data_IF_297147290805
#
_entry.id   IF_297147290805
#
_cell.length_a   1.000
_cell.length_b   1.000
_cell.length_c   1.000
_cell.angle_alpha   90.00
_cell.angle_beta   90.00
_cell.angle_gamma   90.00
#
_symmetry.space_group_name_H-M   'P 1'
#
loop_
_entity.id
_entity.type
_entity.pdbx_description
1 polymer ?
#
# COMPACT_ATOMS: atom_id res chain seq x y z
N UNK A 1 -0.55 -15.29 -29.24
CA UNK A 1 -0.88 -15.76 -28.27
C UNK A 1 -2.10 -15.18 -27.21
N UNK A 2 -3.13 -15.70 -27.34
CA UNK A 2 -4.16 -14.72 -26.48
C UNK A 2 -3.81 -15.13 -25.39
N UNK A 3 -3.57 -14.94 -24.30
CA UNK A 3 -3.75 -14.64 -23.21
C UNK A 3 -5.02 -14.68 -22.57
N UNK A 4 -6.00 -16.00 -22.44
CA UNK A 4 -7.40 -15.92 -21.91
C UNK A 4 -7.56 -14.97 -20.31
N UNK A 5 -8.61 -13.98 -20.96
CA UNK A 5 -9.07 -13.29 -19.96
C UNK A 5 -9.74 -13.72 -18.79
N UNK A 6 -8.67 -14.77 -17.38
CA UNK A 6 -9.94 -15.40 -16.41
C UNK A 6 -10.61 -14.46 -16.11
N UNK A 7 -11.70 -14.46 -16.15
CA UNK A 7 -12.63 -13.57 -15.75
C UNK A 7 -12.69 -13.86 -13.91
N UNK A 8 -12.31 -13.23 -13.62
CA UNK A 8 -12.18 -12.77 -11.91
C UNK A 8 -13.38 -12.53 -11.04
N UNK A 9 -14.81 -12.60 -11.80
CA UNK A 9 -15.71 -12.72 -11.38
C UNK A 9 -16.05 -14.39 -10.70
N UNK A 10 -15.85 -15.33 -11.74
CA UNK A 10 -15.57 -16.72 -11.93
C UNK A 10 -14.81 -17.38 -11.09
N UNK A 11 -13.79 -16.95 -11.38
CA UNK A 11 -12.12 -17.95 -10.63
C UNK A 11 -11.72 -17.04 -9.18
N UNK A 12 -12.18 -16.12 -8.99
CA UNK A 12 -11.37 -15.65 -8.11
C UNK A 12 -10.92 -16.56 -6.83
N UNK A 13 -12.33 -17.49 -6.30
CA UNK A 13 -11.88 -18.44 -5.05
C UNK A 13 -11.23 -18.75 -5.19
N UNK A 14 -10.72 -20.18 -6.53
CA UNK A 14 -9.94 -21.10 -6.64
C UNK A 14 -9.00 -20.16 -6.33
N UNK A 15 -8.03 -18.88 -7.31
CA UNK A 15 -7.04 -18.74 -7.08
C UNK A 15 -6.58 -18.09 -5.60
N UNK A 16 -7.37 -17.81 -4.83
CA UNK A 16 -7.34 -17.50 -3.32
C UNK A 16 -7.10 -18.51 -2.75
N UNK A 17 -7.93 -19.50 -2.56
CA UNK A 17 -7.70 -21.11 -1.96
C UNK A 17 -6.16 -21.29 -2.44
N UNK A 18 -5.73 -21.33 -3.21
CA UNK A 18 -4.57 -21.88 -3.82
C UNK A 18 -3.09 -20.66 -3.43
N UNK A 19 -3.72 -19.76 -3.04
CA UNK A 19 -2.57 -18.27 -2.30
C UNK A 19 -2.29 -18.49 -1.14
N UNK A 20 -3.53 -18.94 -0.40
CA UNK A 20 -3.10 -19.23 1.20
C UNK A 20 -3.42 -20.33 1.63
N UNK A 21 -3.08 -21.28 0.64
CA UNK A 21 -2.90 -22.85 1.18
C UNK A 21 -1.68 -22.93 2.13
N UNK A 22 -0.64 -22.35 2.33
CA UNK A 22 0.68 -22.28 3.30
C UNK A 22 0.15 -21.59 4.61
N UNK A 23 -1.17 -20.80 4.83
CA UNK A 23 -1.37 -20.30 6.01
C UNK A 23 -2.33 -20.98 6.44
N UNK A 24 -2.58 -21.73 7.67
CA UNK A 24 -3.74 -22.67 8.37
C UNK A 24 -4.91 -21.37 8.78
N UNK A 25 -4.13 -20.74 9.34
CA UNK A 25 -5.11 -19.58 10.16
C UNK A 25 -5.57 -18.22 9.31
N UNK A 26 -5.08 -18.04 7.71
CA UNK A 26 -5.49 -17.42 6.95
C UNK A 26 -6.92 -18.57 6.31
N UNK A 27 -6.64 -19.36 5.93
CA UNK A 27 -7.37 -20.59 5.36
C UNK A 27 -8.66 -21.14 6.05
N UNK A 28 -8.44 -20.76 7.76
CA UNK A 28 -9.86 -21.31 8.49
C UNK A 28 -10.55 -20.08 8.79
N UNK A 29 -9.74 -18.88 8.42
CA UNK A 29 -10.73 -17.39 8.12
C UNK A 29 -11.72 -17.57 6.67
N UNK A 30 -10.81 -17.84 5.75
CA UNK A 30 -11.81 -17.93 4.21
C UNK A 30 -12.55 -19.23 4.41
N UNK A 31 -12.81 -20.15 5.22
CA UNK A 31 -13.54 -21.34 5.72
C UNK A 31 -14.85 -20.42 5.94
N UNK A 32 -14.32 -19.78 6.73
CA UNK A 32 -15.66 -19.50 7.97
C UNK A 32 -16.08 -18.06 7.13
N UNK A 33 -15.59 -17.19 6.15
CA UNK A 33 -15.86 -15.51 6.61
C UNK A 33 -16.30 -15.54 4.32
N UNK A 34 -15.81 -16.65 4.17
CA UNK A 34 -15.88 -16.45 2.19
C UNK A 34 -16.18 -17.48 1.49
N UNK A 35 -15.98 -18.72 2.28
CA UNK A 35 -16.15 -19.63 1.56
C UNK A 35 -17.70 -20.39 1.32
N UNK A 36 -18.29 -20.51 0.14
CA UNK A 36 -19.88 -20.50 -0.63
C UNK A 36 -20.93 -19.77 0.38
N UNK A 37 -19.74 -18.40 0.39
CA UNK A 37 -21.36 -17.59 0.84
C UNK A 37 -21.72 -16.69 -0.14
N UNK A 38 -21.22 -16.59 -1.58
CA UNK A 38 -21.91 -16.32 -3.13
C UNK A 38 -21.85 -14.76 -3.53
N UNK A 39 -20.57 -14.51 -2.66
CA UNK A 39 -19.76 -13.16 -3.04
C UNK A 39 -19.21 -12.83 -4.23
N UNK A 40 -19.68 -12.06 -4.67
CA UNK A 40 -18.71 -11.30 -6.06
C UNK A 40 -17.32 -10.98 -5.71
N UNK A 41 -16.42 -10.87 -6.69
CA UNK A 41 -14.92 -10.87 -6.11
C UNK A 41 -15.05 -9.25 -5.75
N UNK A 42 -15.13 -8.20 -5.95
CA UNK A 42 -15.31 -6.87 -5.21
C UNK A 42 -15.84 -6.94 -3.62
N UNK A 43 -16.95 -7.62 -3.14
CA UNK A 43 -17.22 -7.72 -2.53
C UNK A 43 -16.31 -8.44 -1.29
N UNK A 44 -15.87 -9.99 -1.95
CA UNK A 44 -14.89 -10.44 -0.83
C UNK A 44 -13.89 -9.76 -1.19
N UNK A 45 -12.94 -9.24 -2.08
CA UNK A 45 -11.90 -8.03 -1.90
C UNK A 45 -12.16 -7.04 -0.53
N UNK A 46 -13.37 -6.27 -0.51
CA UNK A 46 -13.49 -5.69 0.51
C UNK A 46 -13.45 -6.15 1.93
N UNK A 47 -13.98 -7.59 1.61
CA UNK A 47 -13.68 -8.38 3.28
C UNK A 47 -12.49 -8.84 3.60
N UNK A 48 -11.59 -8.96 2.29
CA UNK A 48 -10.37 -9.30 2.67
C UNK A 48 -9.41 -8.08 2.81
N UNK A 49 -9.42 -6.99 2.34
CA UNK A 49 -9.01 -5.86 2.93
C UNK A 49 -9.50 -5.58 4.14
N UNK A 50 -10.76 -5.22 4.87
CA UNK A 50 -11.11 -5.16 6.38
C UNK A 50 -10.31 -6.06 6.89
N UNK A 51 -10.01 -7.66 6.77
CA UNK A 51 -9.44 -8.36 7.85
C UNK A 51 -7.78 -8.06 8.02
N UNK A 52 -7.65 -8.33 6.52
CA UNK A 52 -5.79 -8.26 6.69
C UNK A 52 -5.61 -7.17 6.18
N UNK A 53 -6.01 -6.04 5.34
CA UNK A 53 -5.67 -5.03 4.67
C UNK A 53 -5.77 -3.87 5.22
N UNK A 54 -6.66 -4.37 6.99
CA UNK A 54 -6.99 -3.12 7.74
C UNK A 54 -6.29 -1.95 7.79
N UNK A 55 -7.79 -1.12 8.74
CA UNK A 55 -6.68 -0.02 9.41
C UNK A 55 -5.19 -0.01 9.98
N UNK A 56 -4.76 -0.75 10.58
CA UNK A 56 -3.58 -1.06 11.05
C UNK A 56 -2.71 -1.04 9.93
N UNK A 57 -2.19 -1.37 8.93
CA UNK A 57 -1.74 -1.39 7.86
C UNK A 57 -1.84 0.26 7.28
N UNK A 58 -3.01 0.96 7.29
CA UNK A 58 -2.53 2.03 6.89
C UNK A 58 -2.06 2.83 7.71
N UNK A 59 -2.42 2.80 9.03
CA UNK A 59 -2.08 3.65 10.28
C UNK A 59 -0.57 3.64 10.38
N UNK A 60 0.12 1.97 10.04
CA UNK A 60 1.39 1.93 10.14
C UNK A 60 2.29 2.91 8.48
N UNK A 61 1.45 2.75 7.52
CA UNK A 61 1.71 3.60 6.35
C UNK A 61 1.75 5.01 6.67
N UNK A 62 0.85 5.44 7.22
CA UNK A 62 0.92 6.92 7.73
C UNK A 62 1.79 7.61 8.57
N UNK A 63 1.88 6.67 9.68
CA UNK A 63 3.02 6.88 10.90
C UNK A 63 4.27 6.67 10.23
N UNK A 64 4.29 5.66 9.21
CA UNK A 64 5.80 6.04 8.21
C UNK A 64 5.93 7.12 7.32
N UNK A 65 5.28 7.53 6.71
CA UNK A 65 5.40 9.00 5.92
C UNK A 65 5.85 10.14 6.98
N UNK A 66 5.17 10.20 8.46
CA UNK A 66 5.38 11.00 9.55
C UNK A 66 6.81 11.05 9.32
N UNK A 67 8.18 10.35 9.71
CA UNK A 67 8.76 9.74 10.04
C UNK A 67 9.54 9.44 9.34
N UNK A 68 9.60 9.54 7.73
CA UNK A 68 10.52 9.64 6.84
C UNK A 68 11.45 10.06 6.74
N UNK A 69 12.58 10.12 6.44
CA UNK A 69 14.23 10.81 6.49
C UNK A 69 14.93 10.28 5.26
N UNK A 70 15.38 11.14 4.63
CA UNK A 70 16.17 10.93 3.51
C UNK A 70 18.08 10.21 4.36
N UNK A 71 18.46 9.20 3.62
CA UNK A 71 20.00 9.05 4.15
C UNK A 71 21.07 10.20 3.40
N UNK A 72 21.75 10.06 4.15
CA UNK A 72 23.02 10.90 3.41
C UNK A 72 23.33 10.50 2.09
N UNK A 73 23.51 9.17 1.70
CA UNK A 73 23.90 9.02 0.74
C UNK A 73 23.31 8.81 -0.40
N UNK A 74 21.72 8.87 -0.30
CA UNK A 74 20.19 8.40 -0.66
C UNK A 74 20.24 9.75 -1.71
N UNK A 75 20.10 8.75 -2.90
CA UNK A 75 19.14 9.77 -4.00
C UNK A 75 18.16 10.40 -3.94
N UNK A 76 17.91 11.81 -3.25
CA UNK A 76 16.71 12.87 -3.18
C UNK A 76 15.45 12.31 -3.88
N UNK A 77 15.43 11.85 -5.44
CA UNK A 77 14.71 11.39 -6.12
C UNK A 77 13.95 9.77 -5.65
N UNK A 78 14.88 9.14 -5.39
CA UNK A 78 15.18 7.84 -5.04
C UNK A 78 13.98 7.86 -3.54
N UNK A 79 14.76 8.53 -2.84
CA UNK A 79 13.48 9.36 -1.38
C UNK A 79 11.96 9.57 -1.73
N UNK A 80 12.16 9.99 -2.92
CA UNK A 80 10.95 10.78 -3.18
C UNK A 80 9.44 9.58 -3.88
N UNK A 81 10.41 8.60 -4.35
CA UNK A 81 9.76 7.06 -4.91
C UNK A 81 9.32 6.39 -4.01
N UNK A 82 10.32 6.55 -2.85
CA UNK A 82 9.91 5.48 -1.69
C UNK A 82 8.54 6.14 -1.25
N UNK A 83 8.68 7.33 -0.67
CA UNK A 83 7.59 7.89 -0.43
C UNK A 83 6.10 8.23 -0.52
N UNK A 84 6.63 8.22 -2.04
CA UNK A 84 5.29 8.20 -2.93
C UNK A 84 4.73 6.58 -2.80
N UNK A 85 5.66 5.75 -3.13
CA UNK A 85 4.67 4.16 -2.68
C UNK A 85 4.23 4.01 -1.06
N UNK A 86 4.77 4.81 -0.48
CA UNK A 86 4.36 4.17 1.15
C UNK A 86 3.02 5.11 1.26
N UNK A 87 2.81 6.63 0.58
CA UNK A 87 1.42 7.43 0.28
C UNK A 87 0.36 6.56 -0.50
N UNK A 88 0.99 5.86 -1.41
CA UNK A 88 0.05 5.25 -2.57
C UNK A 88 -0.92 3.81 -1.34
N UNK A 89 -0.08 3.27 -0.43
CA UNK A 89 -0.71 2.20 0.36
C UNK A 89 -1.07 2.60 1.83
N UNK A 90 -1.19 4.06 1.74
CA UNK A 90 -1.81 4.99 2.99
C UNK A 90 -3.21 4.83 2.55
N UNK A 91 -3.67 4.88 1.25
CA UNK A 91 -4.53 5.27 0.73
C UNK A 91 -5.34 6.74 1.49
N UNK A 92 -4.19 8.03 1.84
CA UNK A 92 -5.14 9.08 1.96
C UNK A 92 -4.69 10.18 0.74
N UNK A 93 -6.23 11.24 1.16
CA UNK A 93 -6.05 11.82 0.01
C UNK A 93 -4.96 13.09 0.43
N UNK A 94 -4.60 13.11 -0.87
CA UNK A 94 -3.66 14.32 -1.44
C UNK A 94 -3.83 16.13 -0.42
N UNK A 95 -3.02 16.05 -0.61
CA UNK A 95 -2.88 17.79 0.33
C UNK A 95 -1.46 18.07 0.62
N UNK A 96 -1.13 19.80 0.43
CA UNK A 96 0.20 20.37 0.77
C UNK A 96 0.71 19.70 1.51
N UNK A 97 0.03 19.10 2.97
CA UNK A 97 1.07 18.50 3.92
C UNK A 97 1.94 17.71 3.70
N UNK A 98 2.06 17.24 2.44
CA UNK A 98 2.76 15.95 2.30
C UNK A 98 3.93 16.23 1.59
N UNK A 99 3.74 17.97 0.81
CA UNK A 99 4.75 18.17 0.18
C UNK A 99 6.00 18.57 0.94
N UNK A 100 5.36 19.37 2.19
CA UNK A 100 6.02 19.46 3.79
C UNK A 100 6.87 18.27 4.34
N UNK A 101 6.58 17.55 3.70
CA UNK A 101 6.46 15.93 5.16
C UNK A 101 8.22 15.64 3.46
N UNK A 102 8.09 15.70 2.60
CA UNK A 102 8.86 15.71 1.79
C UNK A 102 10.28 16.24 1.91
N UNK A 103 9.60 18.10 2.39
CA UNK A 103 11.00 18.54 2.13
C UNK A 103 11.67 18.77 3.48
N UNK A 104 11.02 18.24 4.65
CA UNK A 104 11.44 17.82 6.23
C UNK A 104 12.40 16.34 6.44
N UNK A 105 11.90 15.70 5.47
CA UNK A 105 12.62 14.12 5.44
C UNK A 105 14.12 14.39 4.30
N UNK A 106 13.89 15.72 3.48
CA UNK A 106 15.42 15.49 2.83
C UNK A 106 15.94 16.52 3.42
N UNK A 107 15.44 17.68 4.05
CA UNK A 107 16.24 18.96 5.15
C UNK A 107 17.49 18.40 5.45
N UNK A 108 17.89 17.47 6.22
CA UNK A 108 18.75 17.00 7.03
C UNK A 108 19.92 16.96 6.45
N UNK A 109 20.15 16.28 5.58
CA UNK A 109 20.75 16.16 4.35
C UNK A 109 21.43 16.28 2.84
N UNK A 110 19.99 16.96 2.55
CA UNK A 110 20.05 17.56 1.03
C UNK A 110 19.64 18.53 1.31
N UNK A 111 19.95 19.76 2.35
CA UNK A 111 19.64 21.08 2.29
C UNK A 111 19.66 22.09 1.08
N UNK A 112 20.60 22.16 0.65
CA UNK A 112 20.96 23.04 -0.24
C UNK A 112 19.62 22.25 -1.31
N UNK A 113 19.36 21.50 -1.58
CA UNK A 113 17.99 21.12 -2.77
C UNK A 113 17.07 21.70 -2.15
N UNK A 114 16.28 21.97 -1.08
CA UNK A 114 15.86 22.09 -0.37
C UNK A 114 15.66 23.76 -0.70
N UNK A 115 16.58 24.30 -0.33
CA UNK A 115 16.60 26.06 -0.33
C UNK A 115 16.34 26.16 -1.97
N UNK A 116 16.90 25.61 -2.74
CA UNK A 116 16.58 25.91 -4.19
C UNK A 116 15.10 25.63 -4.78
N UNK A 117 14.20 24.36 -4.03
CA UNK A 117 12.84 24.44 -4.59
C UNK A 117 12.29 25.18 -3.41
N UNK A 118 12.92 25.94 -2.35
CA UNK A 118 11.82 27.02 -1.84
C UNK A 118 12.38 28.03 -2.61
N UNK A 119 13.09 28.79 -3.31
CA UNK A 119 13.31 29.62 -3.86
C UNK A 119 12.83 29.67 -5.53
N UNK A 120 12.03 28.59 -6.08
CA UNK A 120 11.33 28.62 -7.36
C UNK A 120 9.86 28.93 -7.20
#
# INVERSE_FOLDING_TARGET
>A
MSQHKLNMDIHWEACLISSLQHSLSKCSWYKEKLMLKGYTWEQAKLLIKNQFGGQHTQSYHVEKLNTMEARRNENPLKFVEHFVDYFYRAQVKDCAAYGSMILTGLLRHHSSLVMQMKAT
#
